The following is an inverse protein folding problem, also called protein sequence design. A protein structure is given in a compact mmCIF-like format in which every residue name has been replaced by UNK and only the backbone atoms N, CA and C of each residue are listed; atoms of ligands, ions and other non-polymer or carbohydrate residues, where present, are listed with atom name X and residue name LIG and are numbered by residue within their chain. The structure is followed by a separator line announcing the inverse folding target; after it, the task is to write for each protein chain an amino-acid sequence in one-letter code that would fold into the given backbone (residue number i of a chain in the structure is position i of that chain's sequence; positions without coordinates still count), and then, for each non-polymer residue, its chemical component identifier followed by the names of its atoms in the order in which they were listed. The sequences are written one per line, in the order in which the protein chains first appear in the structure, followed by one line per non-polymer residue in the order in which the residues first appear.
data_IF_220637767501
#
_entry.id   IF_220637767501
#
_cell.length_a   1.000
_cell.length_b   1.000
_cell.length_c   1.000
_cell.angle_alpha   90.00
_cell.angle_beta   90.00
_cell.angle_gamma   90.00
#
_symmetry.space_group_name_H-M   'P 1'
#
loop_
_entity.id
_entity.type
_entity.pdbx_description
1 polymer ?
#
# COMPACT_ATOMS: atom_id res chain seq x y z
N UNK A 1 18.18 -12.62 8.35
CA UNK A 1 17.60 -13.62 8.82
C UNK A 1 15.66 -12.57 9.70
N UNK A 2 16.33 -13.41 10.99
CA UNK A 2 15.61 -13.09 12.13
C UNK A 2 14.62 -11.61 11.25
N UNK A 3 15.48 -10.83 11.60
CA UNK A 3 14.70 -8.90 11.68
C UNK A 3 14.41 -8.82 9.56
N UNK A 4 14.35 -9.69 8.83
CA UNK A 4 14.03 -9.87 7.70
C UNK A 4 12.22 -10.02 7.44
N UNK A 5 12.17 -11.49 8.60
CA UNK A 5 11.26 -12.19 8.74
C UNK A 5 10.13 -11.14 9.51
N UNK A 6 10.41 -10.35 10.30
CA UNK A 6 9.91 -9.90 11.41
C UNK A 6 9.30 -8.66 10.50
N UNK A 7 10.44 -7.81 9.80
CA UNK A 7 9.63 -6.93 9.09
C UNK A 7 8.76 -7.22 8.25
N UNK A 8 9.06 -8.28 7.34
CA UNK A 8 7.73 -9.06 6.69
C UNK A 8 6.40 -8.61 7.12
N UNK A 9 6.37 -9.72 8.71
CA UNK A 9 5.43 -9.83 9.56
C UNK A 9 4.50 -8.34 9.79
N UNK A 10 5.53 -7.48 9.82
CA UNK A 10 5.14 -5.80 10.23
C UNK A 10 4.43 -5.44 8.54
N UNK A 11 4.59 -5.60 7.82
CA UNK A 11 4.46 -4.90 6.25
C UNK A 11 3.69 -5.47 5.90
N UNK A 12 3.34 -7.08 6.15
CA UNK A 12 1.70 -7.43 5.53
C UNK A 12 0.80 -7.12 6.24
N UNK A 13 0.71 -6.99 7.90
CA UNK A 13 -0.13 -6.65 8.53
C UNK A 13 -0.38 -5.23 8.16
N UNK A 14 0.56 -4.19 8.19
CA UNK A 14 0.21 -3.09 7.80
C UNK A 14 -0.80 -2.79 6.27
N UNK A 15 -0.48 -3.29 5.09
CA UNK A 15 -0.64 -3.45 3.87
C UNK A 15 -2.35 -4.43 4.21
N UNK A 16 -2.72 -5.36 5.41
CA UNK A 16 -3.79 -5.70 5.75
C UNK A 16 -4.74 -4.86 5.99
N UNK A 17 -4.21 -3.82 7.12
CA UNK A 17 -5.11 -2.93 7.53
C UNK A 17 -5.16 -2.04 6.40
N UNK A 18 -3.96 -1.84 5.68
CA UNK A 18 -4.91 -0.56 4.95
C UNK A 18 -6.06 -0.88 3.68
N UNK A 19 -5.88 -2.31 3.58
CA UNK A 19 -6.95 -2.67 2.81
C UNK A 19 -8.17 -2.91 2.99
N UNK A 20 -8.30 -3.29 4.34
CA UNK A 20 -9.76 -3.36 4.71
C UNK A 20 -9.83 -1.54 5.23
N UNK A 21 -9.36 -0.08 5.49
CA UNK A 21 -9.44 0.93 5.16
C UNK A 21 -10.20 1.55 3.74
N UNK A 22 -8.84 1.31 2.98
CA UNK A 22 -9.49 1.67 1.59
C UNK A 22 -10.69 0.80 1.10
N UNK A 23 -10.93 -0.46 1.40
CA UNK A 23 -12.09 -0.70 1.32
C UNK A 23 -13.30 -0.30 1.79
N UNK A 24 -13.45 -0.06 2.82
CA UNK A 24 -14.26 1.11 3.76
C UNK A 24 -14.67 2.11 2.85
N UNK A 25 -13.54 2.76 2.77
CA UNK A 25 -13.68 4.45 2.09
C UNK A 25 -14.45 4.51 0.87
N UNK A 26 -14.17 3.38 -0.52
CA UNK A 26 -14.50 2.93 -1.22
C UNK A 26 -15.89 2.62 -1.47
N UNK A 27 -16.57 1.77 -0.63
CA UNK A 27 -17.47 0.85 -0.83
C UNK A 27 -18.42 1.68 -0.13
N UNK A 28 -18.23 2.77 1.08
CA UNK A 28 -19.10 4.04 1.99
C UNK A 28 -19.85 4.64 0.63
N UNK A 29 -19.22 5.61 -0.37
CA UNK A 29 -19.75 6.02 -0.86
C UNK A 29 -20.94 5.33 -2.29
N UNK A 30 -20.50 4.06 -2.77
CA UNK A 30 -20.96 3.49 -3.44
C UNK A 30 -22.80 2.27 -2.62
N UNK A 31 -22.76 2.59 -1.28
CA UNK A 31 -23.58 2.56 -0.60
C UNK A 31 -24.54 3.63 -0.53
N UNK A 32 -24.23 4.71 -0.07
CA UNK A 32 -24.89 5.90 0.60
C UNK A 32 -25.35 6.11 -0.81
N UNK A 33 -25.10 6.04 -1.93
CA UNK A 33 -25.72 6.67 -3.27
C UNK A 33 -26.42 5.64 -3.53
N UNK A 34 -26.72 4.26 -3.11
CA UNK A 34 -27.41 3.04 -3.98
C UNK A 34 -26.87 3.19 -4.90
N UNK A 35 -25.93 3.23 -5.29
CA UNK A 35 -25.34 2.57 -6.63
C UNK A 35 -25.07 1.11 -6.82
N UNK A 36 -25.38 0.54 -5.85
CA UNK A 36 -24.92 -0.90 -5.48
C UNK A 36 -25.09 -1.96 -4.11
N UNK A 37 -25.32 -2.99 -4.65
CA UNK A 37 -26.03 -3.69 -2.87
C UNK A 37 -24.15 -3.65 -2.38
N UNK A 38 -24.61 -3.63 -0.77
CA UNK A 38 -23.08 -3.45 -0.07
C UNK A 38 -22.22 -4.88 -1.02
N UNK A 39 -22.89 -6.03 -0.66
CA UNK A 39 -21.64 -7.08 -1.03
C UNK A 39 -20.97 -7.28 -2.37
N UNK A 40 -21.89 -6.68 -3.62
CA UNK A 40 -21.07 -6.26 -4.96
C UNK A 40 -19.97 -5.52 -5.04
N UNK A 41 -20.34 -4.59 -3.77
CA UNK A 41 -19.46 -3.37 -3.44
C UNK A 41 -18.04 -3.86 -3.03
N UNK A 42 -18.04 -4.55 -2.05
CA UNK A 42 -16.95 -5.62 -1.53
C UNK A 42 -15.89 -5.96 -2.09
N UNK A 43 -16.72 -6.46 -2.56
CA UNK A 43 -16.07 -7.92 -4.08
C UNK A 43 -15.33 -6.88 -5.37
N UNK A 44 -16.28 -5.58 -5.34
CA UNK A 44 -15.19 -5.00 -6.20
C UNK A 44 -14.21 -4.47 -6.08
N UNK A 45 -14.69 -3.66 -4.69
CA UNK A 45 -13.54 -3.14 -3.86
C UNK A 45 -12.01 -4.11 -4.12
N UNK A 46 -12.14 -5.37 -3.54
CA UNK A 46 -11.45 -6.43 -2.95
C UNK A 46 -10.74 -6.53 -4.82
N UNK A 47 -11.47 -6.50 -5.80
CA UNK A 47 -11.19 -6.99 -7.33
C UNK A 47 -10.15 -5.59 -7.32
N UNK A 48 -10.65 -4.39 -7.26
CA UNK A 48 -9.83 -3.48 -7.70
C UNK A 48 -8.67 -2.89 -6.83
N UNK A 49 -8.96 -3.86 -5.60
CA UNK A 49 -7.75 -3.31 -4.46
C UNK A 49 -6.22 -4.35 -5.08
N UNK A 50 -6.95 -5.56 -5.50
CA UNK A 50 -5.87 -6.65 -6.39
C UNK A 50 -5.42 -5.82 -7.59
N UNK A 51 -6.06 -5.71 -8.34
CA UNK A 51 -5.53 -5.25 -9.79
C UNK A 51 -4.62 -4.03 -9.41
N UNK A 52 -4.99 -2.98 -8.11
CA UNK A 52 -3.75 -1.83 -8.30
C UNK A 52 -2.52 -2.23 -7.82
N UNK A 53 -2.57 -3.43 -6.76
CA UNK A 53 -1.03 -4.18 -6.99
C UNK A 53 -0.55 -4.44 -8.36
N UNK A 54 -1.62 -5.62 -8.84
CA UNK A 54 -0.73 -6.38 -10.32
C UNK A 54 -0.86 -5.34 -11.58
N UNK A 55 -1.64 -4.50 -11.60
CA UNK A 55 -0.83 -3.64 -12.79
C UNK A 55 0.35 -2.62 -12.43
N UNK A 56 -0.23 -1.84 -10.99
CA UNK A 56 0.93 -0.64 -10.20
C UNK A 56 2.41 -1.52 -9.58
N UNK A 57 2.36 -3.00 -9.67
CA UNK A 57 3.04 -3.04 -8.20
C UNK A 57 4.78 -2.76 -8.67
N UNK A 58 5.71 -2.71 -8.96
CA UNK A 58 6.66 -2.36 -9.25
C UNK A 58 6.88 -1.10 -9.98
N UNK A 59 5.97 -0.43 -10.58
CA UNK A 59 6.30 0.79 -10.61
C UNK A 59 5.69 1.66 -9.83
N UNK A 60 4.96 1.57 -9.06
CA UNK A 60 4.98 2.36 -7.60
C UNK A 60 5.96 2.52 -6.30
N UNK A 61 6.62 1.17 -6.55
CA UNK A 61 7.83 1.30 -5.85
C UNK A 61 8.96 1.72 -6.44
N UNK A 62 9.43 1.78 -7.33
CA UNK A 62 9.98 2.88 -8.40
C UNK A 62 10.30 4.18 -8.56
N UNK A 63 8.66 4.14 -8.37
CA UNK A 63 8.09 5.83 -8.19
C UNK A 63 8.71 6.69 -7.03
N UNK A 64 8.51 5.60 -5.59
CA UNK A 64 8.33 6.26 -4.10
C UNK A 64 9.97 6.28 -4.20
N UNK A 65 11.21 5.36 -4.83
CA UNK A 65 12.27 5.42 -4.35
C UNK A 65 12.68 6.59 -5.47
N UNK A 66 12.72 6.78 -6.19
CA UNK A 66 12.90 8.13 -7.34
C UNK A 66 12.00 9.38 -6.68
N UNK A 67 11.09 9.67 -5.79
CA UNK A 67 10.52 10.70 -4.90
C UNK A 67 11.21 10.71 -3.69
N UNK A 68 12.20 10.06 -3.14
CA UNK A 68 13.42 9.91 -2.05
C UNK A 68 14.75 10.34 -2.57
N UNK A 69 15.06 11.91 -2.06
CA UNK A 69 16.10 12.56 -2.32
C UNK A 69 17.49 11.74 -2.32
N UNK A 70 17.77 11.28 -3.28
CA UNK A 70 19.12 10.31 -2.85
C UNK A 70 20.24 10.93 -2.65
N UNK A 71 19.98 12.03 -2.23
CA UNK A 71 21.01 13.28 -1.78
C UNK A 71 21.22 13.07 -0.12
N UNK A 72 20.01 12.43 0.10
CA UNK A 72 19.65 12.36 1.81
C UNK A 72 20.17 11.13 2.15
N UNK A 73 20.42 9.66 1.38
CA UNK A 73 20.87 8.77 1.42
C UNK A 73 21.83 8.57 1.91
N UNK A 74 22.97 9.29 0.45
CA UNK A 74 24.00 9.38 1.03
C UNK A 74 24.84 10.47 1.93
N UNK A 75 24.19 11.09 1.88
CA UNK A 75 24.43 12.35 3.64
C UNK A 75 23.94 11.75 4.71
N UNK A 76 23.35 10.66 4.84
CA UNK A 76 23.26 10.19 6.38
C UNK A 76 23.82 8.69 6.28
N UNK A 77 24.57 8.21 5.24
CA UNK A 77 25.50 7.41 5.02
C UNK A 77 27.10 8.34 5.15
N UNK A 78 27.21 9.24 5.45
CA UNK A 78 28.64 10.01 5.07
C UNK A 78 28.52 10.73 6.64
N UNK A 79 27.59 11.25 7.51
CA UNK A 79 27.33 11.31 8.59
C UNK A 79 27.54 10.09 9.82
N UNK A 80 27.42 8.92 9.14
CA UNK A 80 27.76 7.77 10.29
C UNK A 80 29.48 7.18 10.28
N UNK A 81 29.84 7.86 8.94
CA UNK A 81 31.66 7.59 8.31
C UNK A 81 32.78 7.90 9.21
N UNK A 82 32.57 8.61 10.40
CA UNK A 82 33.42 9.42 10.69
C UNK A 82 33.61 8.97 12.58
#
# INVERSE_FOLDING_TARGET
GLMLGLALIFVLFYEAINGFHDTANAVATVIYTRAMRAQFAVVMAGVFNFLGVLLGGLSVAYAIVHLLPTDLLLNVSSAHGL
#
